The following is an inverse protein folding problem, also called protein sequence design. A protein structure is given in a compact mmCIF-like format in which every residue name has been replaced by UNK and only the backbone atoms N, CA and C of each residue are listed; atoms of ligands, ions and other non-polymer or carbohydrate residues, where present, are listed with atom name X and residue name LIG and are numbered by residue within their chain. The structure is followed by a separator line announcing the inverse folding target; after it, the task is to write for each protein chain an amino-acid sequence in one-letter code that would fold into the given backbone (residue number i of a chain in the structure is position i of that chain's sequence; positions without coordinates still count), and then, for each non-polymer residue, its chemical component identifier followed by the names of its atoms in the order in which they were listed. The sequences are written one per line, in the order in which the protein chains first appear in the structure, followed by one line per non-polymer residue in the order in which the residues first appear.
data_IF_579167208456
#
_entry.id   IF_579167208456
#
_cell.length_a   1.000
_cell.length_b   1.000
_cell.length_c   1.000
_cell.angle_alpha   90.00
_cell.angle_beta   90.00
_cell.angle_gamma   90.00
#
_symmetry.space_group_name_H-M   'P 1'
#
loop_
_entity.id
_entity.type
_entity.pdbx_description
1 polymer ?
#
# COMPACT_ATOMS: atom_id res chain seq x y z
N UNK A 1 26.90 -24.91 -0.43
CA UNK A 1 28.28 -24.90 -2.02
C UNK A 1 28.59 -26.38 -1.94
N UNK A 2 28.59 -27.12 -1.07
CA UNK A 2 28.32 -28.61 -1.57
C UNK A 2 27.32 -29.64 -2.23
N UNK A 3 26.47 -29.19 -1.82
CA UNK A 3 25.03 -29.69 -2.46
C UNK A 3 24.62 -29.44 -3.67
N UNK A 4 25.18 -27.61 -4.26
CA UNK A 4 24.82 -27.56 -5.08
C UNK A 4 25.95 -27.58 -6.35
N UNK A 5 27.30 -28.06 -5.57
CA UNK A 5 28.46 -28.20 -6.88
C UNK A 5 28.15 -29.47 -7.05
N UNK A 6 27.67 -30.75 -5.93
CA UNK A 6 27.67 -32.26 -6.46
C UNK A 6 26.38 -32.48 -7.44
N UNK A 7 25.04 -31.47 -7.42
CA UNK A 7 23.85 -31.49 -7.53
C UNK A 7 24.21 -31.73 -9.81
N UNK A 8 24.88 -29.82 -9.68
CA UNK A 8 25.54 -29.68 -11.15
C UNK A 8 27.05 -30.75 -11.42
N UNK A 9 27.50 -31.62 -10.79
CA UNK A 9 27.75 -32.62 -11.04
C UNK A 9 27.21 -33.53 -11.68
N UNK A 10 26.05 -34.14 -11.11
CA UNK A 10 25.28 -35.21 -11.60
C UNK A 10 24.84 -35.09 -12.55
N UNK A 11 23.88 -33.65 -12.83
CA UNK A 11 23.18 -33.23 -13.94
C UNK A 11 24.34 -33.35 -15.16
N UNK A 12 25.31 -32.76 -15.04
CA UNK A 12 26.42 -32.50 -16.49
C UNK A 12 26.76 -34.01 -16.83
N UNK A 13 27.28 -34.43 -15.24
CA UNK A 13 27.96 -36.04 -15.77
C UNK A 13 26.93 -36.75 -16.57
N UNK A 14 26.18 -37.22 -15.81
CA UNK A 14 24.75 -37.95 -16.34
C UNK A 14 24.40 -37.53 -17.70
N UNK A 15 23.83 -36.21 -18.12
CA UNK A 15 23.99 -35.73 -19.65
C UNK A 15 25.00 -36.14 -20.01
N UNK A 16 25.99 -35.88 -19.96
CA UNK A 16 27.48 -36.28 -20.81
C UNK A 16 27.73 -37.96 -20.61
N UNK A 17 27.08 -38.61 -19.80
CA UNK A 17 27.14 -40.01 -19.86
C UNK A 17 26.13 -40.73 -20.90
N UNK A 18 25.17 -39.97 -20.80
CA UNK A 18 23.83 -40.70 -21.54
C UNK A 18 24.29 -40.18 -23.14
N UNK A 19 24.44 -38.97 -23.51
CA UNK A 19 25.22 -38.38 -24.65
C UNK A 19 26.18 -39.02 -25.02
N UNK A 20 27.24 -39.63 -24.65
CA UNK A 20 28.36 -40.17 -24.97
C UNK A 20 28.22 -42.04 -25.46
N UNK A 21 27.16 -42.24 -24.46
CA UNK A 21 27.08 -44.03 -24.80
C UNK A 21 26.28 -44.00 -25.85
N UNK A 22 24.94 -43.27 -25.80
CA UNK A 22 23.16 -43.17 -26.38
C UNK A 22 23.64 -43.21 -27.45
N UNK A 23 24.48 -41.50 -27.88
CA UNK A 23 25.06 -40.96 -29.43
C UNK A 23 23.68 -40.61 -30.17
N UNK A 24 22.64 -40.36 -28.86
CA UNK A 24 21.33 -39.73 -29.86
C UNK A 24 20.88 -38.58 -30.54
N UNK A 25 20.33 -38.53 -32.06
CA UNK A 25 20.19 -38.13 -33.07
C UNK A 25 20.04 -36.37 -32.40
N UNK A 26 21.23 -35.73 -33.17
CA UNK A 26 21.38 -34.02 -33.11
C UNK A 26 19.22 -33.46 -32.90
N UNK A 27 18.71 -33.88 -33.42
CA UNK A 27 17.49 -33.37 -33.55
C UNK A 27 16.53 -33.45 -32.52
N UNK A 28 17.12 -34.55 -31.59
CA UNK A 28 16.47 -35.51 -30.24
C UNK A 28 17.30 -34.34 -29.70
N UNK A 29 18.49 -34.18 -29.10
CA UNK A 29 18.99 -33.31 -28.58
C UNK A 29 18.53 -31.85 -28.45
N UNK A 30 18.46 -31.37 -29.70
CA UNK A 30 17.90 -29.75 -30.19
C UNK A 30 16.43 -29.94 -29.38
N UNK A 31 15.31 -31.01 -29.75
CA UNK A 31 14.27 -30.87 -29.25
C UNK A 31 14.32 -31.00 -27.27
N UNK A 32 15.16 -31.79 -26.64
CA UNK A 32 14.76 -31.83 -25.08
C UNK A 32 15.49 -30.84 -24.77
N UNK A 33 16.54 -30.00 -25.74
CA UNK A 33 17.29 -28.64 -24.76
C UNK A 33 16.58 -27.27 -25.12
N UNK A 34 15.71 -27.89 -25.84
CA UNK A 34 14.75 -26.57 -26.18
C UNK A 34 13.54 -26.44 -25.52
N UNK A 35 13.04 -27.82 -25.11
CA UNK A 35 12.11 -28.05 -24.31
C UNK A 35 11.84 -27.83 -22.70
N UNK A 36 13.93 -28.08 -22.28
CA UNK A 36 14.43 -27.86 -20.83
C UNK A 36 14.59 -26.26 -21.16
N UNK A 37 15.13 -25.69 -22.17
CA UNK A 37 15.28 -24.29 -22.23
C UNK A 37 13.73 -23.44 -22.33
N UNK A 38 12.63 -23.79 -22.54
CA UNK A 38 11.73 -23.27 -22.55
C UNK A 38 10.82 -22.61 -21.12
N UNK A 39 10.82 -24.39 -20.07
CA UNK A 39 11.00 -24.47 -19.02
C UNK A 39 11.40 -24.07 -18.01
N UNK A 40 12.99 -24.08 -18.37
CA UNK A 40 13.56 -23.01 -17.50
C UNK A 40 13.51 -21.58 -17.63
N UNK A 41 13.37 -20.97 -18.15
CA UNK A 41 12.36 -19.54 -18.91
C UNK A 41 11.21 -19.13 -18.06
N UNK A 42 10.33 -20.28 -18.21
CA UNK A 42 8.65 -20.03 -17.31
C UNK A 42 9.36 -20.19 -15.97
N UNK A 43 10.25 -21.20 -15.48
CA UNK A 43 10.71 -21.23 -13.96
C UNK A 43 11.45 -19.66 -13.27
N UNK A 44 11.79 -19.50 -14.12
CA UNK A 44 13.25 -17.84 -13.89
C UNK A 44 11.87 -16.56 -14.21
N UNK A 45 10.89 -16.72 -14.96
CA UNK A 45 9.91 -15.58 -14.97
C UNK A 45 9.51 -14.63 -14.23
N UNK A 46 8.92 -15.16 -13.57
CA UNK A 46 8.70 -14.08 -12.18
C UNK A 46 9.87 -13.42 -11.45
N UNK A 47 10.91 -14.01 -11.51
CA UNK A 47 12.29 -13.29 -10.80
C UNK A 47 12.93 -12.48 -12.09
N UNK A 48 12.85 -12.69 -13.37
CA UNK A 48 13.25 -11.62 -13.90
C UNK A 48 12.50 -10.74 -13.53
N UNK A 49 11.02 -10.78 -13.83
CA UNK A 49 9.77 -9.68 -13.92
C UNK A 49 10.40 -8.62 -12.76
N UNK A 50 10.56 -9.23 -11.59
CA UNK A 50 10.53 -8.62 -10.78
C UNK A 50 11.90 -8.23 -10.50
N UNK A 51 12.59 -8.25 -10.85
CA UNK A 51 14.47 -7.76 -11.27
C UNK A 51 13.81 -6.37 -12.26
N UNK A 52 13.58 -6.35 -13.63
CA UNK A 52 12.97 -5.23 -14.33
C UNK A 52 12.60 -4.65 -13.65
N UNK A 53 11.41 -5.16 -13.01
CA UNK A 53 10.14 -4.21 -11.92
C UNK A 53 11.01 -3.27 -11.36
N UNK A 54 11.98 -3.31 -10.48
CA UNK A 54 13.24 -3.32 -9.77
C UNK A 54 13.74 -1.92 -10.19
N UNK A 55 14.58 -2.14 -11.63
CA UNK A 55 14.97 -1.50 -12.27
C UNK A 55 13.97 0.41 -12.42
N UNK A 56 12.80 -0.23 -13.20
CA UNK A 56 11.87 -0.03 -13.21
C UNK A 56 11.45 1.46 -12.33
N UNK A 57 11.38 0.54 -10.88
CA UNK A 57 10.97 1.29 -9.40
C UNK A 57 12.19 2.44 -9.27
N UNK A 58 13.10 1.74 -9.73
CA UNK A 58 14.51 3.15 -9.26
C UNK A 58 14.44 4.18 -10.17
N UNK A 59 14.15 3.89 -11.71
CA UNK A 59 14.42 4.89 -12.10
C UNK A 59 13.35 5.97 -12.39
N UNK A 60 11.85 5.24 -12.26
CA UNK A 60 10.75 6.45 -12.73
C UNK A 60 10.29 7.16 -11.05
N UNK A 61 10.58 5.71 -10.33
CA UNK A 61 10.67 6.50 -9.05
C UNK A 61 8.88 7.15 -8.64
N UNK A 62 8.00 6.02 -8.93
CA UNK A 62 6.52 6.19 -8.40
C UNK A 62 6.46 6.67 -7.10
N UNK A 63 7.32 5.75 -6.52
CA UNK A 63 6.66 5.86 -4.69
C UNK A 63 8.50 6.22 -4.35
N UNK A 64 7.93 6.43 -2.90
CA UNK A 64 9.44 6.81 -2.11
C UNK A 64 9.38 5.88 -1.10
N UNK A 65 10.55 6.02 -0.36
CA UNK A 65 10.81 5.16 1.05
C UNK A 65 9.96 6.25 1.73
N UNK A 66 9.21 6.17 2.98
CA UNK A 66 8.46 6.91 3.64
C UNK A 66 6.99 7.25 3.37
N UNK A 67 6.95 6.95 2.06
CA UNK A 67 5.66 6.67 1.29
C UNK A 67 4.44 6.37 2.05
N UNK A 68 3.16 6.69 1.82
CA UNK A 68 2.40 5.65 2.52
C UNK A 68 1.04 4.92 1.38
N UNK A 69 1.29 4.30 1.44
CA UNK A 69 0.54 2.97 0.22
C UNK A 69 0.08 2.41 0.78
N UNK A 70 -1.21 1.80 -0.06
CA UNK A 70 -2.12 0.92 -0.35
C UNK A 70 -1.93 -0.07 -1.05
N UNK A 71 -1.95 -1.16 -0.96
CA UNK A 71 -1.56 -2.18 -1.55
C UNK A 71 -2.61 -3.19 -1.24
N UNK A 72 -3.51 -3.92 -2.20
CA UNK A 72 -3.99 -5.27 -1.86
C UNK A 72 -4.55 -5.42 -1.15
N UNK A 73 -5.14 -4.25 -0.32
CA UNK A 73 -5.74 -4.26 1.02
C UNK A 73 -4.89 -4.41 2.10
N UNK A 74 -3.34 -4.71 1.80
CA UNK A 74 -2.39 -3.59 2.29
C UNK A 74 -2.57 -2.45 2.57
N UNK A 75 -2.36 -1.21 3.90
CA UNK A 75 -1.77 0.18 4.29
C UNK A 75 -1.05 0.10 5.27
N UNK A 76 0.55 0.89 4.84
CA UNK A 76 1.57 0.81 5.38
C UNK A 76 2.67 1.82 4.69
N UNK A 77 3.15 1.90 5.39
CA UNK A 77 5.01 3.29 5.07
C UNK A 77 5.84 2.43 3.99
N UNK A 78 6.13 2.54 3.15
CA UNK A 78 7.60 2.13 2.22
C UNK A 78 8.78 1.98 3.17
N UNK A 79 9.24 1.03 3.54
CA UNK A 79 10.54 1.37 4.58
C UNK A 79 11.60 0.60 4.14
N UNK A 80 11.54 -0.06 2.24
CA UNK A 80 12.52 -0.23 1.37
C UNK A 80 12.21 -0.73 0.24
N UNK A 81 12.63 0.07 -0.29
CA UNK A 81 12.47 -0.89 -1.89
C UNK A 81 13.73 -1.25 -2.65
N UNK A 82 13.60 -2.29 -2.71
CA UNK A 82 14.81 -3.31 -2.90
C UNK A 82 15.20 -3.85 -4.53
N UNK A 83 16.08 -4.57 -5.18
CA UNK A 83 15.88 -4.71 -6.21
C UNK A 83 15.03 -5.98 -6.75
N UNK A 84 14.34 -6.42 -5.85
CA UNK A 84 13.29 -7.53 -6.04
C UNK A 84 12.13 -7.02 -5.56
N UNK A 85 11.96 -6.38 -4.41
CA UNK A 85 10.99 -6.28 -3.71
C UNK A 85 10.91 -4.86 -2.93
N UNK A 86 9.98 -4.83 -2.87
CA UNK A 86 9.25 -3.52 -1.36
C UNK A 86 8.93 -3.97 -0.36
N UNK A 87 8.98 -3.20 0.45
CA UNK A 87 8.73 -3.90 2.08
C UNK A 87 7.81 -2.49 2.29
N UNK A 88 6.58 -3.04 2.69
CA UNK A 88 5.95 -2.15 3.67
C UNK A 88 5.67 -2.40 5.57
N UNK A 89 5.92 -1.44 5.77
CA UNK A 89 5.54 -1.74 7.29
C UNK A 89 4.23 -1.06 7.34
N UNK A 90 2.97 -1.97 8.06
CA UNK A 90 1.82 -1.93 8.56
C UNK A 90 1.27 -1.01 9.74
N UNK A 91 0.49 -0.53 9.85
CA UNK A 91 0.32 0.50 11.05
C UNK A 91 0.24 -0.09 12.63
N UNK A 92 0.23 -1.59 12.55
CA UNK A 92 0.55 -2.44 13.27
C UNK A 92 1.51 -3.69 13.65
N UNK A 93 2.78 -2.41 12.70
CA UNK A 93 3.98 -2.88 12.61
C UNK A 93 4.35 -4.53 12.23
N UNK A 94 3.47 -4.86 11.37
CA UNK A 94 4.25 -6.05 10.36
C UNK A 94 4.75 -5.38 9.05
N UNK A 95 5.86 -6.55 8.81
CA UNK A 95 6.75 -6.61 7.55
C UNK A 95 5.71 -7.11 7.02
N UNK A 96 5.07 -6.60 5.60
CA UNK A 96 4.59 -7.40 4.33
C UNK A 96 6.04 -6.74 3.43
N UNK A 97 6.49 -8.01 2.46
CA UNK A 97 7.17 -8.12 1.54
C UNK A 97 6.73 -8.65 0.23
N UNK A 98 6.63 -7.59 -0.76
CA UNK A 98 5.93 -7.73 -1.84
C UNK A 98 6.85 -7.67 -3.07
N UNK A 99 6.55 -8.12 -4.16
CA UNK A 99 7.43 -8.24 -5.23
C UNK A 99 7.34 -7.09 -6.28
N UNK A 100 8.66 -6.61 -6.93
CA UNK A 100 8.46 -5.10 -7.65
C UNK A 100 7.77 -5.63 -8.51
N UNK A 101 7.64 -7.16 -9.73
CA UNK A 101 6.35 -7.42 -10.26
C UNK A 101 5.27 -7.10 -10.04
N UNK A 102 5.12 -7.05 -8.98
CA UNK A 102 3.43 -6.97 -8.62
C UNK A 102 2.55 -5.32 -8.17
N UNK A 103 4.09 -4.71 -8.01
CA UNK A 103 4.13 -2.92 -7.81
C UNK A 103 3.93 -2.24 -8.90
N UNK A 104 4.33 -2.61 -9.89
CA UNK A 104 4.30 -2.40 -11.80
C UNK A 104 3.06 -2.67 -12.63
N UNK A 105 2.70 -3.51 -11.78
CA UNK A 105 1.12 -4.20 -12.44
C UNK A 105 -0.02 -4.16 -12.19
N UNK A 106 -0.14 -4.07 -11.12
CA UNK A 106 -1.29 -4.10 -9.84
C UNK A 106 -1.44 -2.35 -9.67
N UNK A 107 -2.85 -1.91 -9.22
CA UNK A 107 -2.97 -0.74 -8.67
C UNK A 107 -2.18 -0.77 -7.24
N UNK A 108 -1.89 0.68 -7.23
CA UNK A 108 -1.10 0.97 -5.79
C UNK A 108 -2.10 2.55 -5.69
N UNK A 109 -2.37 2.90 -4.33
CA UNK A 109 -2.72 4.13 -4.44
C UNK A 109 -2.10 4.55 -3.34
N UNK A 110 -1.00 6.01 -3.58
CA UNK A 110 -0.01 6.85 -2.72
C UNK A 110 -0.80 7.86 -1.75
N UNK A 111 -0.48 7.97 -0.54
CA UNK A 111 -1.37 9.12 0.18
C UNK A 111 -0.50 10.42 0.23
N UNK A 112 0.68 10.44 -0.37
CA UNK A 112 1.78 11.32 -0.02
C UNK A 112 2.72 11.53 -1.22
N UNK A 113 2.62 10.52 -2.24
CA UNK A 113 3.71 10.39 -3.48
C UNK A 113 4.93 10.82 -3.09
N UNK A 114 5.95 11.06 -2.16
CA UNK A 114 6.51 11.60 -1.79
C UNK A 114 6.88 12.74 -1.36
N UNK A 115 5.97 13.31 -0.37
CA UNK A 115 5.44 14.97 -0.48
C UNK A 115 5.93 14.11 1.17
N UNK A 116 6.21 15.00 2.12
CA UNK A 116 6.14 14.81 3.34
C UNK A 116 4.82 15.19 4.41
N UNK A 117 4.12 16.07 3.55
CA UNK A 117 2.69 16.20 4.08
C UNK A 117 1.59 15.09 3.25
N UNK A 118 0.44 14.61 4.39
CA UNK A 118 -0.68 13.78 3.49
C UNK A 118 -1.90 14.33 4.31
N UNK A 119 -2.46 14.01 3.49
CA UNK A 119 -3.73 14.51 3.32
C UNK A 119 -4.80 13.43 4.30
N UNK A 120 -5.24 13.98 5.67
CA UNK A 120 -6.24 12.46 6.82
C UNK A 120 -7.57 12.81 6.39
N UNK A 121 -8.36 12.25 5.96
CA UNK A 121 -9.66 11.98 6.39
C UNK A 121 -10.38 11.68 7.34
N UNK A 122 -11.16 12.23 8.25
CA UNK A 122 -12.12 11.70 9.32
C UNK A 122 -13.28 12.16 9.10
N UNK A 123 -14.26 11.09 9.13
CA UNK A 123 -15.77 10.79 9.10
C UNK A 123 -16.62 10.93 10.69
N UNK A 124 -17.51 11.91 10.43
CA UNK A 124 -18.23 12.09 11.94
C UNK A 124 -19.39 11.65 11.23
N UNK A 125 -20.18 10.75 11.99
CA UNK A 125 -21.81 10.29 11.48
C UNK A 125 -23.03 11.33 12.70
N UNK A 126 -23.62 12.26 11.90
CA UNK A 126 -24.73 12.98 12.24
C UNK A 126 -25.76 12.65 12.10
N UNK A 127 -26.89 13.01 12.85
CA UNK A 127 -28.12 12.84 12.77
C UNK A 127 -29.03 13.28 12.13
N UNK A 128 -30.17 12.88 10.85
CA UNK A 128 -30.98 13.71 9.68
C UNK A 128 -31.19 15.52 10.29
N UNK A 129 -31.28 15.63 11.61
CA UNK A 129 -32.47 16.56 11.64
C UNK A 129 -30.95 17.24 12.79
N UNK A 130 -29.38 16.72 12.84
CA UNK A 130 -28.66 17.57 13.49
C UNK A 130 -28.02 19.07 12.20
N UNK A 131 -27.57 19.87 13.05
CA UNK A 131 -27.43 21.22 12.53
C UNK A 131 -25.72 20.83 12.02
N UNK A 132 -25.87 20.87 10.52
CA UNK A 132 -24.31 20.49 9.99
C UNK A 132 -23.77 21.65 9.89
N UNK A 133 -24.16 22.73 10.20
CA UNK A 133 -23.23 23.97 10.18
C UNK A 133 -22.74 24.37 10.65
N UNK A 134 -23.46 23.96 12.28
CA UNK A 134 -22.86 24.10 13.81
C UNK A 134 -21.37 22.75 14.35
N UNK A 135 -21.70 21.85 13.01
CA UNK A 135 -21.03 20.55 13.24
C UNK A 135 -20.09 20.21 12.37
N UNK A 136 -19.48 21.34 11.48
CA UNK A 136 -18.81 21.92 10.24
C UNK A 136 -17.99 22.97 11.31
N UNK A 137 -18.64 23.82 12.18
CA UNK A 137 -18.02 24.74 12.62
C UNK A 137 -17.17 24.37 13.75
N UNK A 138 -17.65 23.50 14.59
CA UNK A 138 -16.94 22.74 15.68
C UNK A 138 -15.92 21.47 15.24
N UNK A 139 -16.15 21.40 14.10
CA UNK A 139 -14.88 20.07 13.71
C UNK A 139 -13.51 20.96 12.83
N UNK A 140 -13.92 22.37 12.07
CA UNK A 140 -12.98 23.49 11.74
C UNK A 140 -12.09 23.32 12.90
N UNK A 141 -12.86 24.41 13.88
CA UNK A 141 -12.33 25.30 14.82
C UNK A 141 -11.37 24.30 15.76
N UNK A 142 -11.60 22.62 15.83
CA UNK A 142 -10.39 21.53 16.52
C UNK A 142 -9.72 21.36 15.31
N UNK A 143 -9.59 21.30 14.13
CA UNK A 143 -8.38 20.88 12.87
C UNK A 143 -7.63 21.81 13.12
N UNK A 144 -8.43 23.13 12.83
CA UNK A 144 -7.24 24.42 13.11
C UNK A 144 -6.60 24.45 13.93
N UNK A 145 -7.05 24.61 15.58
CA UNK A 145 -6.46 24.25 16.98
C UNK A 145 -5.48 23.11 16.66
N UNK A 146 -5.22 21.67 16.49
CA UNK A 146 -4.86 20.94 16.58
C UNK A 146 -2.80 20.75 16.00
N UNK A 147 -2.24 20.63 17.37
CA UNK A 147 -1.12 20.87 16.76
C UNK A 147 -0.59 19.62 15.36
N UNK A 148 -0.97 18.83 15.03
CA UNK A 148 -0.63 17.95 13.63
C UNK A 148 -0.81 19.00 12.58
N UNK A 149 -1.88 19.49 12.59
CA UNK A 149 -2.26 20.18 11.18
C UNK A 149 -1.61 20.70 10.48
N UNK A 150 -1.67 20.49 9.12
CA UNK A 150 -0.59 21.31 8.38
C UNK A 150 -1.22 22.22 7.50
N UNK A 151 -1.78 23.68 8.27
CA UNK A 151 -2.57 24.99 7.35
C UNK A 151 -2.19 25.64 6.68
N UNK A 152 -0.83 25.33 5.52
CA UNK A 152 -0.10 25.94 4.57
C UNK A 152 -2.00 24.78 3.02
N UNK A 153 -2.19 23.99 3.80
CA UNK A 153 -3.21 23.52 2.81
C UNK A 153 -5.03 23.84 3.49
N UNK A 154 -5.86 23.68 2.50
CA UNK A 154 -6.58 24.35 3.11
C UNK A 154 -7.41 23.38 3.66
N UNK A 155 -8.20 23.24 4.90
CA UNK A 155 -9.20 22.15 5.53
C UNK A 155 -10.98 22.33 4.94
N UNK A 156 -10.95 21.14 4.54
CA UNK A 156 -12.30 21.27 3.71
C UNK A 156 -13.44 20.29 3.96
N UNK A 157 -14.33 20.05 3.51
CA UNK A 157 -15.76 19.11 4.04
C UNK A 157 -16.15 18.53 2.97
N UNK A 158 -17.02 17.36 3.30
CA UNK A 158 -17.86 16.71 2.04
C UNK A 158 -18.95 16.44 2.92
N UNK A 159 -20.36 16.58 2.66
CA UNK A 159 -21.52 16.60 3.14
C UNK A 159 -22.26 14.96 2.58
N UNK A 160 -22.16 14.08 2.83
CA UNK A 160 -22.95 12.95 2.12
C UNK A 160 -23.94 12.58 2.75
N UNK A 161 -25.43 12.24 2.51
CA UNK A 161 -26.47 11.09 3.25
C UNK A 161 -25.74 9.56 2.86
N UNK A 162 -25.89 8.91 4.05
CA UNK A 162 -25.48 7.79 4.30
C UNK A 162 -26.03 6.58 4.70
N UNK A 163 -26.60 5.79 4.73
CA UNK A 163 -27.10 4.58 5.25
C UNK A 163 -26.11 3.84 6.38
N UNK A 164 -26.27 3.80 7.35
CA UNK A 164 -25.77 2.79 8.69
C UNK A 164 -26.80 2.15 9.61
N UNK A 165 -26.21 0.55 9.48
CA UNK A 165 -27.02 -0.34 10.38
C UNK A 165 -28.26 0.43 9.93
N UNK A 166 -28.90 -0.15 8.86
CA UNK A 166 -30.95 0.43 7.95
C UNK A 166 -31.27 1.98 8.79
N UNK A 167 -30.53 3.12 8.95
CA UNK A 167 -31.09 3.79 9.37
C UNK A 167 -29.68 5.09 8.61
N UNK A 168 -30.33 6.09 8.15
CA UNK A 168 -30.10 7.20 7.37
C UNK A 168 -29.58 7.93 8.58
N UNK A 169 -28.22 8.83 7.77
CA UNK A 169 -27.15 9.84 8.88
C UNK A 169 -26.39 10.38 7.55
N UNK A 170 -26.16 11.58 8.47
CA UNK A 170 -25.21 12.65 7.58
C UNK A 170 -23.93 12.12 8.13
N UNK A 171 -23.36 12.03 6.69
CA UNK A 171 -21.59 11.51 7.14
C UNK A 171 -20.62 13.20 6.73
N UNK A 172 -20.28 13.83 7.64
CA UNK A 172 -19.05 15.21 7.19
C UNK A 172 -18.07 14.32 7.60
N UNK A 173 -17.43 14.82 5.83
CA UNK A 173 -16.07 14.38 6.24
C UNK A 173 -15.13 15.21 5.82
N UNK A 174 -14.31 15.51 7.02
CA UNK A 174 -13.35 16.47 7.17
C UNK A 174 -12.21 15.86 6.89
N UNK A 175 -11.36 16.58 5.79
CA UNK A 175 -10.13 16.55 5.03
C UNK A 175 -9.36 17.66 5.27
N UNK A 176 -8.27 17.44 6.07
CA UNK A 176 -7.16 18.00 6.18
C UNK A 176 -6.05 17.32 6.25
N UNK A 177 -4.82 18.49 6.19
CA UNK A 177 -3.51 17.66 6.05
C UNK A 177 -2.61 17.38 7.28
N UNK A 178 -1.59 16.77 7.51
CA UNK A 178 -0.85 16.51 8.22
C UNK A 178 0.37 17.17 7.70
N UNK A 179 1.80 17.23 8.40
CA UNK A 179 2.71 17.86 8.07
C UNK A 179 3.86 16.52 7.41
N UNK A 180 3.34 15.55 8.86
CA UNK A 180 4.52 14.12 8.34
C UNK A 180 3.29 12.79 8.53
N UNK A 181 3.64 12.07 7.46
CA UNK A 181 2.64 11.23 7.20
C UNK A 181 2.35 10.24 9.11
N UNK A 182 3.39 10.05 9.65
CA UNK A 182 3.71 9.98 10.83
C UNK A 182 2.58 10.01 12.00
N UNK A 183 2.18 11.33 12.18
CA UNK A 183 0.94 12.00 12.52
C UNK A 183 -0.22 11.86 11.91
N UNK A 184 -0.30 11.08 10.99
CA UNK A 184 -1.33 10.19 10.54
C UNK A 184 -2.93 10.06 11.90
N UNK A 185 -1.97 8.74 12.04
CA UNK A 185 -3.20 8.25 13.22
C UNK A 185 -3.22 9.15 14.90
N UNK A 186 -1.90 9.77 15.36
CA UNK A 186 -2.43 10.95 16.05
C UNK A 186 -3.27 11.85 15.68
N UNK A 187 -3.11 12.22 14.83
CA UNK A 187 -3.81 13.67 13.95
C UNK A 187 -5.20 13.01 14.65
N UNK A 188 -5.66 12.09 13.73
CA UNK A 188 -7.08 11.54 13.46
C UNK A 188 -7.56 11.15 14.55
N UNK A 189 -6.78 10.52 15.66
CA UNK A 189 -6.98 10.18 16.89
C UNK A 189 -7.53 11.96 18.07
N UNK A 190 -6.57 12.84 17.81
CA UNK A 190 -6.89 14.01 17.97
C UNK A 190 -8.04 14.83 18.03
N UNK A 191 -8.49 14.94 16.48
CA UNK A 191 -9.55 15.51 16.07
C UNK A 191 -10.82 15.28 16.43
N UNK A 192 -10.90 13.04 16.34
CA UNK A 192 -11.95 12.21 16.62
C UNK A 192 -12.59 12.94 18.41
N UNK A 193 -11.10 12.80 19.17
CA UNK A 193 -11.50 12.73 21.00
C UNK A 193 -12.24 14.00 20.66
N UNK A 194 -11.63 15.17 20.62
CA UNK A 194 -12.26 16.78 20.48
C UNK A 194 -12.80 16.64 20.00
N UNK A 195 -13.38 16.79 18.74
CA UNK A 195 -14.55 16.76 18.08
C UNK A 195 -16.10 16.31 18.59
N UNK A 196 -15.48 15.02 19.07
CA UNK A 196 -16.81 13.90 20.14
C UNK A 196 -16.83 14.36 21.36
N UNK A 197 -16.06 15.33 21.83
CA UNK A 197 -16.00 16.03 22.90
C UNK A 197 -17.31 17.04 22.93
N UNK A 198 -17.04 17.77 22.14
CA UNK A 198 -17.51 19.33 21.69
C UNK A 198 -19.00 18.87 20.81
N UNK A 199 -18.90 18.24 20.05
CA UNK A 199 -20.07 17.60 20.08
C UNK A 199 -21.59 17.22 20.61
N UNK A 200 -21.23 16.76 21.94
CA UNK A 200 -22.23 16.68 22.90
C UNK A 200 -22.28 17.63 23.78
N UNK A 201 -21.14 18.23 24.08
CA UNK A 201 -21.13 19.70 24.89
C UNK A 201 -22.32 20.95 24.39
N UNK A 202 -22.53 20.22 22.87
CA UNK A 202 -22.99 21.96 22.17
C UNK A 202 -24.14 21.15 21.47
N UNK A 203 -24.72 19.72 21.56
CA UNK A 203 -25.49 18.80 21.35
C UNK A 203 -25.94 18.78 19.87
N UNK A 204 -24.65 18.49 19.28
CA UNK A 204 -25.12 18.21 17.97
C UNK A 204 -25.58 16.69 18.03
N UNK A 205 -26.79 16.59 17.43
CA UNK A 205 -27.43 14.77 17.52
C UNK A 205 -26.16 14.22 16.37
N UNK A 206 -26.06 12.86 17.03
CA UNK A 206 -25.55 11.15 16.38
C UNK A 206 -26.68 10.23 16.19
N UNK A 207 -26.11 9.56 15.09
CA UNK A 207 -27.47 8.50 14.75
C UNK A 207 -27.36 7.71 16.14
N UNK A 208 -28.75 7.42 16.43
CA UNK A 208 -29.34 7.12 17.41
C UNK A 208 -29.31 7.23 18.98
N UNK A 209 -29.48 8.86 18.73
CA UNK A 209 -29.22 9.71 20.08
C UNK A 209 -30.97 10.04 20.16
#
# INVERSE_FOLDING_TARGET
LGTLLSFTLYIVGGTALVVGVLRPPQEFLLAIGGSAAVAMGFALKDIAASLVSGLILLFDRPFHVGDRVSFDGVYGEIIAITLRTVRLQTLDDNIVTIPNSRFITDVVASGNLGAMDMMVVTDFHLALDADIQQAEDIARQVIVTSRYAYLKKPVTFAIEEVQIAERLAIRLRAKAYVLDVTYEKPFQSDITVRTSALFRERGVLRPGQ
#
